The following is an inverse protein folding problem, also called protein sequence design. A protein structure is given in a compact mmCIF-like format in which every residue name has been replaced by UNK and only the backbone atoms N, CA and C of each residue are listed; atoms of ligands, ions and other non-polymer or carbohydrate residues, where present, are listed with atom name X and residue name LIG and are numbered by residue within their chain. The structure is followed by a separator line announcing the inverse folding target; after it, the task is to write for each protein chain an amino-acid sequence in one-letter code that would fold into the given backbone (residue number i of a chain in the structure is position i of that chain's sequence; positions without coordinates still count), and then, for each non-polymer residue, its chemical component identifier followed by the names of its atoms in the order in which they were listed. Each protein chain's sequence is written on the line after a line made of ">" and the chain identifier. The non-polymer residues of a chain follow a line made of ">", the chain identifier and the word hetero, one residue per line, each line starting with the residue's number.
data_IF_287106672687
#
_entry.id   IF_287106672687
#
_cell.length_a   1.000
_cell.length_b   1.000
_cell.length_c   1.000
_cell.angle_alpha   90.00
_cell.angle_beta   90.00
_cell.angle_gamma   90.00
#
_symmetry.space_group_name_H-M   'P 1'
#
loop_
_entity.id
_entity.type
_entity.pdbx_description
1 polymer ?
#
# COMPACT_ATOMS: atom_id res chain seq x y z
N UNK A 1 67.42 -12.44 -3.76
CA UNK A 1 66.65 -11.38 -4.30
C UNK A 1 66.60 -10.11 -3.36
N UNK A 2 66.41 -9.12 -3.89
CA UNK A 2 66.88 -7.80 -3.59
C UNK A 2 65.88 -7.13 -2.62
N UNK A 3 66.71 -6.66 -1.49
CA UNK A 3 66.05 -5.52 -0.24
C UNK A 3 65.87 -4.22 -0.84
N UNK A 4 65.09 -3.32 0.07
CA UNK A 4 64.07 -2.34 -0.24
C UNK A 4 64.83 -1.37 -0.20
N UNK A 5 63.63 -0.22 -0.98
CA UNK A 5 63.82 1.26 -1.52
C UNK A 5 62.25 1.82 -1.03
N UNK A 6 62.84 2.84 0.24
CA UNK A 6 61.53 3.52 0.50
C UNK A 6 61.25 5.20 -0.48
N UNK A 7 59.74 4.97 -0.53
CA UNK A 7 59.50 6.42 -1.12
C UNK A 7 60.18 7.56 -0.37
N UNK A 8 60.09 8.71 -0.82
CA UNK A 8 60.34 10.20 -0.53
C UNK A 8 59.37 10.99 -0.40
N UNK A 9 59.51 11.97 0.69
CA UNK A 9 58.18 12.53 1.59
C UNK A 9 58.07 13.89 0.62
N UNK A 10 56.48 13.82 -0.24
CA UNK A 10 55.78 14.87 -0.60
C UNK A 10 56.20 16.37 0.09
N UNK A 11 56.41 17.65 -0.67
CA UNK A 11 56.94 18.81 -0.31
C UNK A 11 55.57 19.45 -0.91
N UNK A 12 54.89 20.89 -0.10
CA UNK A 12 54.05 20.63 0.25
C UNK A 12 54.23 22.13 -1.33
N UNK A 13 53.19 22.03 -2.36
CA UNK A 13 52.58 22.95 -3.64
C UNK A 13 51.96 24.07 -2.82
N UNK A 14 52.07 25.20 -2.69
CA UNK A 14 51.41 26.23 -2.90
C UNK A 14 49.61 26.04 -3.21
N UNK A 15 49.02 26.98 -2.89
CA UNK A 15 47.24 27.61 -3.08
C UNK A 15 47.13 28.08 -4.33
N UNK A 16 46.33 27.50 -5.00
CA UNK A 16 45.85 27.98 -6.24
C UNK A 16 44.47 28.67 -5.91
N UNK A 17 44.88 30.01 -5.97
CA UNK A 17 43.66 31.06 -6.12
C UNK A 17 42.55 31.09 -6.88
N UNK A 18 41.30 30.95 -6.83
CA UNK A 18 39.96 30.76 -7.09
C UNK A 18 39.72 32.61 -7.49
N UNK A 19 39.33 32.11 -9.16
CA UNK A 19 39.25 33.95 -9.56
C UNK A 19 37.94 34.09 -9.29
N UNK A 20 37.09 35.06 -8.39
CA UNK A 20 35.99 36.10 -8.02
C UNK A 20 35.76 36.28 -9.17
N UNK A 21 34.26 35.43 -10.11
CA UNK A 21 33.29 35.88 -10.42
C UNK A 21 32.10 36.59 -10.43
N UNK A 22 32.16 38.03 -10.83
CA UNK A 22 31.40 39.08 -10.71
C UNK A 22 29.39 38.52 -11.13
N UNK A 23 28.92 38.96 -10.11
CA UNK A 23 27.44 38.32 -10.25
C UNK A 23 27.07 39.59 -11.61
N UNK A 24 26.76 39.02 -12.82
CA UNK A 24 26.30 39.39 -13.38
C UNK A 24 26.57 38.97 -14.98
N UNK A 25 24.91 37.47 -15.26
CA UNK A 25 25.06 36.88 -16.45
C UNK A 25 24.34 35.44 -15.69
N UNK A 26 22.93 35.48 -15.28
CA UNK A 26 22.36 34.46 -15.30
C UNK A 26 21.61 33.79 -16.97
N UNK A 27 21.75 32.97 -17.43
CA UNK A 27 20.80 32.79 -18.48
C UNK A 27 19.64 32.26 -17.99
N UNK A 28 18.38 33.26 -18.93
CA UNK A 28 17.17 33.21 -18.77
C UNK A 28 16.87 31.76 -18.26
N UNK A 29 15.75 31.67 -17.41
CA UNK A 29 15.11 30.24 -16.99
C UNK A 29 14.30 29.49 -18.56
N UNK A 30 14.73 28.65 -18.98
CA UNK A 30 14.31 27.76 -19.58
C UNK A 30 13.26 26.75 -18.58
N UNK A 31 12.00 27.29 -19.21
CA UNK A 31 11.13 26.66 -18.53
C UNK A 31 10.70 25.02 -18.81
N UNK A 32 12.01 24.08 -18.16
CA UNK A 32 11.54 22.95 -18.13
C UNK A 32 9.99 22.35 -18.48
N UNK A 33 9.41 22.23 -19.51
CA UNK A 33 7.93 21.56 -19.15
C UNK A 33 8.45 20.28 -18.92
N UNK A 34 8.00 20.27 -17.37
CA UNK A 34 7.56 18.83 -16.64
C UNK A 34 5.83 18.54 -16.86
N UNK A 35 6.40 17.15 -17.84
CA UNK A 35 4.97 16.91 -18.34
C UNK A 35 4.84 15.81 -17.49
N UNK A 36 3.96 15.77 -16.91
CA UNK A 36 3.41 15.16 -15.49
C UNK A 36 3.69 13.18 -16.30
N UNK A 37 4.11 12.85 -14.98
CA UNK A 37 4.28 11.61 -15.46
C UNK A 37 3.33 10.99 -16.05
N UNK A 38 2.81 10.36 -17.05
CA UNK A 38 1.77 9.75 -17.70
C UNK A 38 0.86 8.76 -16.89
N UNK A 39 -0.10 9.22 -16.21
CA UNK A 39 -1.10 8.19 -15.94
C UNK A 39 -0.56 6.86 -16.21
N UNK A 40 -0.75 5.98 -15.93
CA UNK A 40 -0.87 4.43 -16.64
C UNK A 40 -2.31 4.51 -17.52
N UNK A 41 -2.18 3.55 -18.69
CA UNK A 41 -3.17 3.90 -19.40
C UNK A 41 -5.01 4.19 -18.85
N UNK A 42 -5.46 4.66 -19.29
CA UNK A 42 -6.92 5.61 -18.58
C UNK A 42 -7.32 3.81 -19.23
N UNK A 43 -8.01 3.25 -17.78
CA UNK A 43 -8.73 2.62 -17.57
C UNK A 43 -10.04 2.40 -19.35
N UNK A 44 -9.19 1.44 -20.77
CA UNK A 44 -10.10 1.34 -21.74
C UNK A 44 -11.35 0.83 -21.05
N UNK A 45 -12.72 1.55 -21.23
CA UNK A 45 -13.90 1.25 -21.13
C UNK A 45 -13.94 0.12 -21.11
N UNK A 46 -14.02 -1.14 -20.27
CA UNK A 46 -14.25 -2.35 -20.19
C UNK A 46 -15.82 -2.56 -21.03
N UNK A 47 -16.20 -2.89 -21.80
CA UNK A 47 -17.71 -2.69 -22.29
C UNK A 47 -18.66 -3.23 -21.59
N UNK A 48 -18.04 -4.08 -20.42
CA UNK A 48 -19.52 -4.12 -19.42
C UNK A 48 -19.61 -2.83 -18.28
N UNK A 49 -18.59 -1.59 -18.51
CA UNK A 49 -18.56 -1.04 -17.62
C UNK A 49 -20.30 0.45 -18.28
N UNK A 50 -20.58 0.26 -19.07
CA UNK A 50 -21.68 1.35 -19.68
C UNK A 50 -23.37 1.07 -19.14
N UNK A 51 -23.14 -0.25 -19.16
CA UNK A 51 -24.65 -0.72 -19.00
C UNK A 51 -25.14 -1.23 -17.46
N UNK A 52 -24.37 -0.88 -16.67
CA UNK A 52 -24.50 -1.48 -15.27
C UNK A 52 -24.25 -0.65 -14.22
N UNK A 53 -24.12 0.89 -14.39
CA UNK A 53 -23.50 1.63 -13.14
C UNK A 53 -24.50 1.22 -11.87
N UNK A 54 -24.07 1.11 -11.09
CA UNK A 54 -25.09 0.70 -9.71
C UNK A 54 -25.95 -0.05 -9.49
N UNK A 55 -26.04 -1.07 -10.56
CA UNK A 55 -27.05 -2.04 -10.96
C UNK A 55 -26.10 -3.12 -9.67
N UNK A 56 -26.96 -4.06 -8.65
CA UNK A 56 -26.49 -5.32 -8.34
C UNK A 56 -26.38 -6.25 -9.16
N UNK A 57 -25.36 -7.11 -8.91
CA UNK A 57 -25.00 -8.26 -9.79
C UNK A 57 -25.27 -9.35 -8.83
N UNK A 58 -25.69 -10.36 -9.66
CA UNK A 58 -25.80 -12.03 -8.90
C UNK A 58 -24.71 -12.87 -9.61
N UNK A 59 -23.80 -12.74 -8.66
CA UNK A 59 -22.70 -13.96 -8.85
C UNK A 59 -22.57 -15.26 -8.94
N UNK A 60 -22.60 -16.54 -10.26
CA UNK A 60 -22.63 -18.06 -9.96
C UNK A 60 -20.94 -18.48 -9.84
N UNK A 61 -21.50 -19.41 -9.72
CA UNK A 61 -20.34 -20.31 -9.69
C UNK A 61 -19.88 -20.59 -11.09
N UNK A 62 -18.54 -20.70 -11.61
CA UNK A 62 -17.95 -20.71 -12.46
C UNK A 62 -18.23 -19.58 -13.84
N UNK A 63 -18.30 -18.51 -12.90
CA UNK A 63 -18.26 -17.10 -13.78
C UNK A 63 -17.20 -16.73 -13.90
N UNK A 64 -16.21 -16.81 -13.54
CA UNK A 64 -14.82 -16.12 -13.09
C UNK A 64 -14.15 -16.63 -14.96
N UNK A 65 -13.75 -15.32 -15.06
CA UNK A 65 -13.17 -15.05 -16.62
C UNK A 65 -11.89 -14.16 -16.29
N UNK A 66 -11.13 -14.52 -16.61
CA UNK A 66 -9.25 -14.01 -16.12
C UNK A 66 -9.34 -12.67 -16.84
N UNK A 67 -9.78 -12.31 -18.42
CA UNK A 67 -9.66 -11.43 -18.67
C UNK A 67 -10.25 -10.11 -18.36
N UNK A 68 -11.82 -10.54 -17.50
CA UNK A 68 -12.16 -9.52 -16.97
C UNK A 68 -11.94 -9.03 -15.37
N UNK A 69 -10.95 -9.49 -15.09
CA UNK A 69 -10.61 -9.49 -13.49
C UNK A 69 -9.15 -8.72 -13.43
N UNK A 70 -7.94 -9.30 -14.74
CA UNK A 70 -6.75 -9.21 -14.82
C UNK A 70 -6.12 -8.16 -15.75
N UNK A 71 -5.47 -7.13 -15.84
CA UNK A 71 -4.78 -6.43 -16.68
C UNK A 71 -4.24 -7.10 -17.81
N UNK A 72 -4.49 -6.85 -19.32
CA UNK A 72 -3.81 -7.71 -19.94
C UNK A 72 -2.92 -7.86 -20.10
N UNK A 73 -1.52 -7.11 -19.86
CA UNK A 73 -0.18 -7.22 -19.55
C UNK A 73 0.01 -8.22 -18.61
N UNK A 74 -0.97 -8.83 -17.69
CA UNK A 74 -0.40 -9.54 -16.65
C UNK A 74 -0.64 -10.62 -16.93
N UNK A 75 -2.19 -11.33 -17.64
CA UNK A 75 -2.25 -12.50 -18.50
C UNK A 75 -1.03 -12.80 -19.18
N UNK A 76 -0.78 -12.23 -19.81
CA UNK A 76 0.82 -12.32 -20.53
C UNK A 76 2.11 -12.40 -20.09
N UNK A 77 2.16 -12.44 -18.73
CA UNK A 77 3.42 -11.58 -17.81
C UNK A 77 3.80 -13.10 -17.04
N UNK A 78 5.47 -13.37 -17.68
CA UNK A 78 5.77 -14.32 -16.75
C UNK A 78 5.98 -13.27 -15.10
N UNK A 79 6.20 -14.94 -14.12
CA UNK A 79 6.39 -14.34 -12.53
C UNK A 79 8.11 -14.81 -12.81
N UNK A 80 8.48 -13.84 -12.33
CA UNK A 80 10.38 -13.54 -11.97
C UNK A 80 10.84 -15.08 -11.00
N UNK A 81 11.42 -15.39 -11.51
CA UNK A 81 11.65 -16.84 -10.69
C UNK A 81 12.09 -16.09 -8.95
N UNK A 82 12.71 -14.99 -9.03
CA UNK A 82 13.16 -14.83 -7.70
C UNK A 82 11.64 -15.15 -6.89
N UNK A 83 11.01 -14.04 -7.37
CA UNK A 83 9.43 -14.03 -6.65
C UNK A 83 9.20 -15.13 -6.38
N UNK A 84 8.71 -16.47 -7.67
CA UNK A 84 8.39 -17.47 -7.64
C UNK A 84 8.73 -17.93 -6.03
N UNK A 85 10.34 -18.49 -6.41
CA UNK A 85 10.97 -19.06 -5.27
C UNK A 85 10.66 -18.70 -3.95
N UNK A 86 10.28 -17.09 -3.64
CA UNK A 86 10.20 -16.23 -2.46
C UNK A 86 8.56 -17.29 -2.06
N UNK A 87 7.57 -17.26 -3.02
CA UNK A 87 5.96 -17.59 -2.45
C UNK A 87 6.17 -18.76 -1.66
N UNK A 88 7.32 -20.06 -2.27
CA UNK A 88 7.86 -21.52 -2.08
C UNK A 88 8.65 -21.52 -0.82
N UNK A 89 8.63 -20.27 -0.08
CA UNK A 89 9.21 -20.22 0.94
C UNK A 89 8.44 -20.72 2.11
N UNK A 90 8.39 -21.59 3.21
CA UNK A 90 7.74 -21.79 4.71
C UNK A 90 8.47 -21.01 5.07
N UNK A 91 8.16 -20.62 6.72
CA UNK A 91 8.51 -19.39 7.64
C UNK A 91 9.93 -20.38 8.00
N UNK A 92 10.19 -21.83 7.72
CA UNK A 92 11.37 -22.27 8.61
C UNK A 92 12.47 -21.86 7.85
N UNK A 93 12.16 -21.49 6.85
CA UNK A 93 13.40 -21.16 5.53
C UNK A 93 13.65 -19.62 5.60
N UNK A 94 12.17 -18.29 5.54
CA UNK A 94 12.75 -17.38 6.03
C UNK A 94 13.07 -17.19 6.90
N UNK A 95 12.68 -17.49 8.29
CA UNK A 95 13.56 -17.51 9.95
C UNK A 95 15.08 -17.77 9.77
N UNK A 96 15.62 -19.48 9.00
CA UNK A 96 16.63 -19.44 8.75
C UNK A 96 17.53 -18.66 8.23
N UNK A 97 17.33 -18.04 6.73
CA UNK A 97 18.04 -16.63 5.93
C UNK A 97 17.73 -15.51 6.88
N UNK A 98 16.72 -15.25 7.30
CA UNK A 98 16.59 -14.24 7.76
C UNK A 98 17.83 -13.53 9.05
N UNK A 99 17.56 -14.91 10.14
CA UNK A 99 18.84 -14.63 11.66
C UNK A 99 20.34 -14.98 10.95
N UNK A 100 20.61 -15.89 9.67
CA UNK A 100 21.77 -15.87 9.30
C UNK A 100 22.68 -14.33 8.56
N UNK A 101 21.46 -13.67 8.25
CA UNK A 101 21.66 -12.67 7.73
C UNK A 101 21.55 -11.47 8.81
N UNK A 102 21.35 -11.63 10.10
CA UNK A 102 20.68 -10.69 11.39
C UNK A 102 20.89 -11.82 12.66
N UNK A 103 22.28 -11.73 12.90
CA UNK A 103 22.79 -12.52 14.12
C UNK A 103 22.02 -12.13 15.21
N UNK A 104 21.80 -10.94 15.71
CA UNK A 104 21.21 -10.31 16.42
C UNK A 104 19.63 -10.56 16.88
N UNK A 105 19.13 -11.49 16.12
CA UNK A 105 17.50 -11.42 15.78
C UNK A 105 17.51 -12.80 16.65
N UNK A 106 16.85 -12.52 17.80
CA UNK A 106 15.98 -13.52 18.53
C UNK A 106 15.27 -14.87 17.49
N UNK A 107 15.36 -15.93 17.40
CA UNK A 107 15.22 -16.51 16.48
C UNK A 107 13.19 -17.16 17.01
N UNK A 108 13.16 -16.94 18.18
CA UNK A 108 11.83 -17.39 18.87
C UNK A 108 10.63 -16.36 18.66
N UNK A 109 11.34 -15.43 18.88
CA UNK A 109 10.44 -13.98 18.73
C UNK A 109 10.10 -13.66 17.13
N UNK A 110 11.10 -14.36 16.42
CA UNK A 110 10.56 -13.91 14.87
C UNK A 110 9.46 -15.19 14.21
N UNK A 111 9.64 -16.28 15.09
CA UNK A 111 8.79 -17.38 14.84
C UNK A 111 7.19 -16.94 15.19
N UNK A 112 7.35 -16.47 16.36
CA UNK A 112 6.13 -16.01 17.21
C UNK A 112 5.39 -15.13 15.97
N UNK A 113 6.24 -13.98 15.64
CA UNK A 113 5.64 -13.31 14.49
C UNK A 113 5.26 -13.71 13.38
N UNK A 114 5.74 -14.69 12.70
CA UNK A 114 5.68 -15.03 11.29
C UNK A 114 4.48 -16.44 11.49
N UNK A 115 4.31 -16.74 13.03
CA UNK A 115 2.90 -17.45 13.19
C UNK A 115 1.96 -16.82 13.58
N UNK A 116 2.30 -15.75 13.71
CA UNK A 116 0.70 -14.62 14.23
C UNK A 116 -0.60 -14.64 13.28
N UNK A 117 -1.57 -14.88 14.05
CA UNK A 117 -2.85 -14.93 13.43
C UNK A 117 -3.57 -13.60 13.73
N UNK A 118 -4.16 -12.73 13.12
CA UNK A 118 -5.00 -11.55 13.65
C UNK A 118 -6.31 -11.57 13.84
N UNK A 119 -6.77 -10.89 14.65
CA UNK A 119 -8.29 -11.18 14.97
C UNK A 119 -9.45 -10.32 14.48
N UNK A 120 -8.86 -9.33 13.92
CA UNK A 120 -9.96 -8.24 13.21
C UNK A 120 -9.24 -7.81 11.70
N UNK A 121 -7.88 -8.08 11.54
CA UNK A 121 -6.79 -7.63 9.84
C UNK A 121 -6.40 -8.45 9.24
N UNK A 122 -6.89 -9.52 8.99
CA UNK A 122 -6.83 -10.81 8.60
C UNK A 122 -5.97 -10.45 6.79
N UNK A 123 -6.68 -9.53 6.33
CA UNK A 123 -5.87 -9.36 4.92
C UNK A 123 -5.48 -7.95 5.21
N UNK A 124 -3.64 -7.43 5.13
CA UNK A 124 -3.43 -6.49 5.09
C UNK A 124 -2.59 -6.64 3.72
N UNK A 125 -2.40 -4.96 3.53
CA UNK A 125 -1.39 -4.88 2.08
C UNK A 125 -0.28 -3.37 2.92
N UNK A 126 1.21 -3.47 2.61
CA UNK A 126 1.72 -2.64 2.72
C UNK A 126 2.73 -2.37 2.02
N UNK A 127 2.73 -0.88 1.90
CA UNK A 127 3.63 -0.07 0.73
C UNK A 127 5.10 -0.52 1.58
N UNK A 128 6.00 -0.85 1.03
CA UNK A 128 7.63 -1.02 1.34
C UNK A 128 8.05 -0.27 0.21
N UNK A 129 9.09 0.54 0.89
CA UNK A 129 10.50 1.20 0.32
C UNK A 129 11.69 0.27 0.73
N UNK A 130 12.48 -0.31 -0.65
CA UNK A 130 13.92 -0.83 -0.20
C UNK A 130 14.92 0.69 -0.62
N UNK A 131 15.42 0.64 1.04
CA UNK A 131 16.61 2.20 1.19
C UNK A 131 17.84 2.17 1.62
N UNK A 132 18.70 3.10 1.24
CA UNK A 132 19.81 3.08 1.89
C UNK A 132 19.95 4.47 2.59
N UNK A 133 20.85 4.14 3.86
CA UNK A 133 21.23 5.15 4.11
C UNK A 133 22.31 5.65 3.58
N UNK A 134 22.63 6.88 4.59
CA UNK A 134 24.59 7.50 3.71
C UNK A 134 25.62 6.81 4.19
N UNK A 135 25.72 6.01 5.40
CA UNK A 135 26.75 4.73 5.22
C UNK A 135 26.48 3.83 4.88
N UNK A 136 25.77 3.80 3.77
CA UNK A 136 25.32 2.40 2.71
C UNK A 136 24.02 1.35 3.45
N UNK A 137 23.81 1.40 4.37
CA UNK A 137 22.64 0.58 5.12
C UNK A 137 21.32 0.19 4.80
N UNK A 138 21.56 -0.95 4.21
CA UNK A 138 19.78 -1.05 2.93
C UNK A 138 19.02 -1.78 3.79
N UNK A 139 17.91 -1.51 3.70
CA UNK A 139 16.94 -2.00 4.73
C UNK A 139 15.32 -1.60 3.51
N UNK A 140 14.57 -2.74 4.28
CA UNK A 140 13.44 -2.19 3.92
C UNK A 140 12.63 -1.16 5.08
N UNK A 141 11.64 -0.54 4.71
CA UNK A 141 10.74 0.23 5.28
C UNK A 141 9.16 0.33 5.17
N UNK A 142 8.61 0.27 5.94
CA UNK A 142 7.27 0.41 5.85
C UNK A 142 6.93 2.27 6.00
N UNK A 143 5.85 2.31 4.35
CA UNK A 143 5.63 3.70 4.22
C UNK A 143 4.25 3.73 4.62
N UNK A 144 3.25 2.74 4.47
CA UNK A 144 1.32 2.39 4.55
C UNK A 144 1.46 1.23 4.72
N UNK A 145 0.15 0.86 5.63
CA UNK A 145 -0.34 -0.03 5.49
C UNK A 145 -1.59 0.03 4.96
N UNK A 146 -2.62 -1.11 4.70
CA UNK A 146 -3.98 -0.75 4.02
C UNK A 146 -5.06 -1.88 4.35
N UNK A 147 -6.06 -2.00 5.19
CA UNK A 147 -6.65 -2.96 5.02
C UNK A 147 -7.65 -3.34 4.25
N UNK A 148 -8.08 -2.48 2.45
CA UNK A 148 -8.24 -3.54 1.71
C UNK A 148 -7.59 -3.32 0.78
N UNK A 149 -6.36 -3.75 0.50
CA UNK A 149 -5.48 -3.44 -0.37
C UNK A 149 -5.56 -3.73 -1.94
N UNK A 150 -5.04 -3.06 -2.48
CA UNK A 150 -5.46 -3.80 -3.99
C UNK A 150 -3.57 -4.26 -4.64
N UNK A 151 -3.92 -4.73 -5.45
CA UNK A 151 -2.97 -5.25 -6.48
C UNK A 151 -3.11 -7.19 -7.06
N UNK A 152 -4.43 -7.26 -7.08
CA UNK A 152 -4.41 -8.48 -7.55
C UNK A 152 -4.96 -8.96 -9.50
N UNK A 153 -5.28 -7.86 -9.39
CA UNK A 153 -5.12 -7.89 -10.97
C UNK A 153 -4.12 -6.99 -11.62
N UNK A 154 -3.16 -7.10 -10.81
CA UNK A 154 -1.48 -6.70 -11.67
C UNK A 154 -0.87 -7.84 -11.11
N UNK A 155 -0.71 -9.00 -10.59
CA UNK A 155 0.28 -9.69 -9.86
C UNK A 155 -0.26 -10.80 -10.94
N UNK A 156 1.14 -11.44 -11.73
CA UNK A 156 1.28 -12.76 -12.58
C UNK A 156 1.27 -14.13 -11.73
N UNK A 157 0.83 -14.91 -12.27
CA UNK A 157 -0.11 -16.17 -11.70
C UNK A 157 1.41 -16.64 -11.01
N UNK A 158 1.17 -17.09 -10.04
CA UNK A 158 2.49 -17.57 -9.05
C UNK A 158 2.84 -19.28 -9.94
N UNK A 159 2.00 -19.85 -9.96
CA UNK A 159 1.85 -21.06 -11.02
C UNK A 159 1.48 -21.12 -12.59
N UNK A 160 1.84 -22.17 -13.43
CA UNK A 160 0.86 -22.43 -14.66
C UNK A 160 0.40 -24.20 -14.28
N UNK A 161 0.54 -24.63 -13.55
CA UNK A 161 0.06 -25.63 -13.78
C UNK A 161 -0.66 -25.99 -12.53
N UNK A 162 -1.71 -25.07 -11.99
CA UNK A 162 -2.35 -25.50 -10.80
C UNK A 162 -3.91 -25.08 -11.42
N UNK A 163 -4.62 -26.45 -11.05
CA UNK A 163 -5.82 -26.52 -11.34
C UNK A 163 -6.92 -25.32 -11.67
N UNK A 164 -6.54 -24.73 -10.44
CA UNK A 164 -7.37 -23.67 -10.50
C UNK A 164 -6.43 -22.11 -10.14
N UNK A 165 -5.57 -22.38 -11.24
CA UNK A 165 -4.42 -21.41 -11.57
C UNK A 165 -5.27 -19.85 -12.10
N UNK A 166 -6.10 -19.98 -12.69
CA UNK A 166 -6.22 -19.09 -13.68
C UNK A 166 -7.17 -17.42 -12.55
N UNK A 167 -7.55 -18.30 -11.39
CA UNK A 167 -7.94 -17.43 -10.15
C UNK A 167 -6.87 -16.41 -9.41
N UNK A 168 -5.56 -17.15 -9.81
CA UNK A 168 -4.71 -16.66 -8.77
C UNK A 168 -4.48 -16.24 -7.66
N UNK A 169 -4.11 -15.22 -7.36
CA UNK A 169 -3.74 -14.93 -6.30
C UNK A 169 -5.45 -14.12 -5.53
N UNK A 170 -5.98 -14.05 -6.03
CA UNK A 170 -8.04 -13.62 -6.05
C UNK A 170 -8.39 -15.13 -4.96
N UNK A 171 -8.13 -16.33 -5.21
CA UNK A 171 -8.39 -17.60 -4.21
C UNK A 171 -7.94 -17.50 -3.48
N UNK A 172 -6.40 -17.26 -3.09
CA UNK A 172 -4.95 -17.12 -2.09
C UNK A 172 -6.12 -16.28 -0.71
N UNK A 173 -6.55 -15.07 -1.18
CA UNK A 173 -7.09 -14.12 -0.29
C UNK A 173 -8.45 -15.19 -0.19
N UNK A 174 -9.40 -15.32 -0.56
CA UNK A 174 -10.32 -15.86 -0.48
C UNK A 174 -10.23 -16.85 0.75
N UNK A 175 -9.42 -18.03 0.17
CA UNK A 175 -9.34 -19.03 1.08
C UNK A 175 -8.38 -19.15 2.14
N UNK A 176 -7.25 -18.63 1.94
CA UNK A 176 -6.29 -18.13 3.22
C UNK A 176 -6.76 -17.05 4.71
N UNK A 177 -7.81 -15.75 3.68
CA UNK A 177 -8.21 -14.96 4.89
C UNK A 177 -9.59 -14.69 4.97
N UNK A 178 -10.45 -15.07 4.30
CA UNK A 178 -11.84 -15.16 4.62
C UNK A 178 -12.56 -16.52 4.90
N UNK A 179 -12.12 -17.29 4.43
CA UNK A 179 -12.75 -18.65 4.19
C UNK A 179 -13.50 -19.67 5.97
N UNK A 180 -12.12 -19.00 6.70
CA UNK A 180 -12.56 -19.91 8.61
C UNK A 180 -13.46 -18.25 8.88
N UNK A 181 -13.40 -17.27 8.28
CA UNK A 181 -14.60 -16.16 9.18
C UNK A 181 -16.33 -16.75 8.49
N UNK A 182 -16.31 -16.74 6.70
CA UNK A 182 -17.34 -17.45 6.40
C UNK A 182 -17.66 -18.94 7.19
N UNK A 183 -16.74 -19.26 7.27
CA UNK A 183 -17.33 -20.92 8.41
C UNK A 183 -18.42 -20.40 9.52
N UNK A 184 -17.50 -19.37 10.29
CA UNK A 184 -18.10 -19.02 11.53
C UNK A 184 -19.77 -18.16 11.25
N UNK A 185 -20.03 -17.63 9.87
CA UNK A 185 -21.05 -16.83 9.45
C UNK A 185 -22.41 -17.66 9.94
N UNK A 186 -23.37 -17.58 10.31
CA UNK A 186 -24.81 -17.82 10.93
C UNK A 186 -25.64 -17.57 9.03
N UNK A 187 -25.85 -19.37 8.49
CA UNK A 187 -26.79 -19.12 7.82
C UNK A 187 -27.82 -18.74 7.44
N UNK A 188 -28.65 -18.69 8.76
CA UNK A 188 -29.99 -18.17 8.66
C UNK A 188 -30.11 -16.67 8.70
N UNK A 189 -28.65 -15.98 8.38
CA UNK A 189 -28.61 -14.85 7.78
C UNK A 189 -28.56 -13.99 6.76
N UNK A 190 -28.42 -15.59 5.93
CA UNK A 190 -29.03 -15.07 4.64
C UNK A 190 -27.51 -15.33 3.58
N UNK A 191 -27.48 -14.62 2.49
CA UNK A 191 -26.52 -14.84 1.39
C UNK A 191 -25.05 -14.08 1.46
N UNK A 192 -23.92 -14.59 0.68
CA UNK A 192 -22.80 -13.36 0.41
C UNK A 192 -22.76 -13.10 -0.48
N UNK A 193 -21.56 -11.68 0.00
CA UNK A 193 -21.32 -10.68 -1.00
C UNK A 193 -20.74 -10.00 -1.15
N UNK A 194 -19.79 -9.57 -2.08
CA UNK A 194 -18.74 -8.50 -2.44
C UNK A 194 -19.50 -6.96 -1.99
N UNK A 195 -18.68 -6.02 -1.34
CA UNK A 195 -19.47 -4.81 -1.62
C UNK A 195 -18.34 -3.99 -1.95
N UNK A 196 -18.09 -3.14 -2.76
CA UNK A 196 -17.20 -2.51 -3.43
C UNK A 196 -17.53 -0.84 -3.50
N UNK A 197 -16.72 0.27 -3.42
CA UNK A 197 -16.91 1.50 -3.91
C UNK A 197 -16.54 2.20 -5.31
N UNK A 198 -15.13 1.50 -5.67
CA UNK A 198 -14.70 1.18 -6.82
C UNK A 198 -13.76 0.44 -7.63
N UNK A 199 -13.18 0.15 -8.52
CA UNK A 199 -12.42 -1.05 -8.66
C UNK A 199 -13.28 -2.34 -9.52
N UNK A 200 -13.98 -1.97 -10.03
CA UNK A 200 -15.17 -3.06 -10.16
C UNK A 200 -14.50 -4.40 -10.86
N UNK A 201 -13.21 -4.15 -11.46
CA UNK A 201 -12.27 -5.31 -12.21
C UNK A 201 -11.99 -5.99 -10.96
N UNK A 202 -11.10 -5.60 -9.82
CA UNK A 202 -10.65 -6.55 -8.65
C UNK A 202 -11.59 -6.60 -7.76
N UNK A 203 -12.77 -5.99 -7.90
CA UNK A 203 -13.94 -6.54 -6.79
C UNK A 203 -14.62 -7.58 -7.35
N UNK A 204 -15.19 -7.68 -8.76
CA UNK A 204 -15.64 -8.89 -9.40
C UNK A 204 -14.97 -10.03 -9.53
N UNK A 205 -14.40 -10.09 -9.85
CA UNK A 205 -12.87 -11.02 -9.60
C UNK A 205 -12.93 -11.66 -8.22
N UNK A 206 -13.03 -11.29 -6.92
CA UNK A 206 -12.98 -11.44 -5.46
C UNK A 206 -14.85 -12.14 -5.48
N UNK A 207 -15.88 -11.39 -6.37
CA UNK A 207 -16.89 -12.14 -6.37
C UNK A 207 -16.97 -13.31 -7.06
N UNK A 208 -16.86 -13.28 -8.36
CA UNK A 208 -16.69 -15.21 -8.90
C UNK A 208 -15.67 -16.04 -8.17
N UNK A 209 -14.75 -15.39 -7.51
CA UNK A 209 -13.86 -16.64 -6.55
C UNK A 209 -14.72 -16.76 -5.66
N UNK A 210 -14.80 -16.00 -4.65
CA UNK A 210 -16.16 -15.99 -3.75
C UNK A 210 -17.15 -17.24 -3.70
N UNK A 211 -17.69 -16.88 -4.92
CA UNK A 211 -18.65 -17.99 -5.55
C UNK A 211 -18.65 -19.51 -6.18
N UNK A 212 -17.15 -19.21 -6.54
CA UNK A 212 -16.53 -21.16 -6.29
C UNK A 212 -16.27 -21.69 -5.01
N UNK A 213 -15.58 -20.77 -4.52
CA UNK A 213 -14.90 -21.20 -3.58
C UNK A 213 -16.16 -21.93 -2.16
N UNK A 214 -17.23 -20.80 -2.30
CA UNK A 214 -18.57 -20.84 -1.31
C UNK A 214 -19.57 -22.46 -1.62
N UNK A 215 -19.35 -22.35 -3.10
CA UNK A 215 -20.39 -23.16 -4.32
C UNK A 215 -21.98 -22.42 -3.96
N UNK A 216 -21.72 -20.94 -3.57
CA UNK A 216 -23.03 -20.74 -3.57
C UNK A 216 -23.11 -18.97 -5.03
N UNK A 217 -24.36 -18.88 -4.73
CA UNK A 217 -24.22 -17.47 -5.33
C UNK A 217 -23.61 -16.26 -4.26
N UNK A 218 -23.28 -15.29 -5.26
CA UNK A 218 -22.56 -14.44 -4.25
C UNK A 218 -23.29 -12.74 -5.24
N UNK A 219 -23.43 -12.15 -4.00
CA UNK A 219 -23.93 -10.52 -4.74
C UNK A 219 -22.75 -9.50 -4.53
N UNK A 220 -22.72 -8.95 -5.48
CA UNK A 220 -21.83 -7.81 -6.61
C UNK A 220 -22.51 -6.82 -5.71
N UNK A 221 -22.12 -5.58 -5.05
CA UNK A 221 -23.05 -4.46 -5.02
C UNK A 221 -21.45 -3.34 -5.04
N UNK A 222 -22.31 -1.89 -5.83
CA UNK A 222 -21.32 -1.04 -5.58
C UNK A 222 -22.04 -0.10 -4.44
N UNK A 223 -21.03 0.43 -3.55
CA UNK A 223 -21.87 1.13 -2.78
C UNK A 223 -21.20 2.72 -2.75
N UNK A 224 -21.40 3.83 -3.17
CA UNK A 224 -20.86 4.79 -2.91
C UNK A 224 -21.05 5.91 -1.84
N UNK A 225 -20.36 6.81 -1.84
CA UNK A 225 -20.64 7.21 -0.74
C UNK A 225 -21.79 8.48 -0.86
N UNK A 226 -21.48 8.67 -1.57
CA UNK A 226 -23.06 10.41 -2.10
C UNK A 226 -24.06 9.60 -2.66
N UNK A 227 -24.19 8.33 -2.95
CA UNK A 227 -25.23 7.24 -3.28
C UNK A 227 -26.63 7.81 -2.49
N UNK A 228 -27.81 8.54 -3.10
CA UNK A 228 -28.80 9.04 -2.25
C UNK A 228 -29.93 7.62 -1.88
N UNK A 229 -29.94 6.72 -3.00
CA UNK A 229 -30.77 5.90 -3.09
C UNK A 229 -30.09 4.26 -3.29
N UNK A 230 -29.12 4.00 -2.32
CA UNK A 230 -27.52 2.64 -2.45
C UNK A 230 -28.73 1.59 -2.07
N UNK A 231 -28.11 0.73 -3.07
CA UNK A 231 -28.51 -1.10 -3.39
C UNK A 231 -28.31 -1.61 -1.85
N UNK A 232 -27.79 -0.84 -1.03
CA UNK A 232 -27.33 -1.74 -0.06
C UNK A 232 -27.43 -0.90 1.36
N UNK A 233 -28.41 -1.59 2.55
CA UNK A 233 -28.39 -1.13 3.72
C UNK A 233 -28.04 -1.99 5.08
N UNK A 234 -28.00 -1.08 6.06
CA UNK A 234 -28.36 -1.88 7.52
C UNK A 234 -29.06 -2.22 8.08
N UNK A 235 -30.05 -3.53 8.69
CA UNK A 235 -31.14 -3.65 9.52
C UNK A 235 -30.75 -4.30 10.41
N UNK A 236 -30.86 -4.18 11.77
CA UNK A 236 -30.77 -4.96 13.36
C UNK A 236 -29.40 -5.60 12.93
N UNK A 237 -28.40 -4.53 12.82
CA UNK A 237 -26.81 -5.06 12.22
C UNK A 237 -26.66 -5.95 11.47
N UNK A 238 -27.72 -7.07 10.57
CA UNK A 238 -27.66 -7.73 9.40
C UNK A 238 -27.67 -6.72 8.08
N UNK A 239 -26.55 -6.99 7.31
CA UNK A 239 -26.50 -6.08 5.92
C UNK A 239 -27.97 -6.80 4.86
N UNK A 240 -27.85 -6.44 4.01
CA UNK A 240 -29.16 -6.29 3.38
C UNK A 240 -28.58 -5.48 1.66
N UNK A 241 -28.66 -6.68 0.69
CA UNK A 241 -28.41 -5.80 -0.59
C UNK A 241 -29.43 -6.17 -1.35
N UNK A 242 -30.03 -4.72 -2.28
CA UNK A 242 -31.72 -4.60 -3.15
C UNK A 242 -31.03 -5.33 -4.84
N UNK A 243 -32.08 -5.98 -5.16
CA UNK A 243 -31.80 -6.66 -6.37
C UNK A 243 -32.31 -5.56 -7.58
N UNK A 244 -32.20 -6.34 -8.85
CA UNK A 244 -33.13 -5.52 -9.49
C UNK A 244 -34.20 -5.26 -9.62
N UNK A 245 -35.12 -6.56 -8.82
CA UNK A 245 -36.71 -6.32 -8.57
C UNK A 245 -36.53 -5.80 -7.11
N UNK A 246 -36.30 -4.85 -6.91
CA UNK A 246 -36.14 -3.99 -5.27
C UNK A 246 -36.84 -5.19 -4.28
N UNK A 247 -36.20 -6.21 -4.44
CA UNK A 247 -36.29 -7.11 -2.87
C UNK A 247 -35.19 -6.83 -2.11
N UNK A 248 -34.90 -6.54 -0.99
CA UNK A 248 -34.27 -6.70 0.06
C UNK A 248 -33.44 -7.93 0.27
N UNK A 249 -32.36 -8.41 -0.23
CA UNK A 249 -31.51 -9.99 0.65
C UNK A 249 -31.17 -9.41 1.76
N UNK A 250 -31.11 -10.45 2.82
CA UNK A 250 -30.39 -10.64 3.58
C UNK A 250 -28.23 -11.23 3.48
N UNK A 251 -27.54 -10.62 4.15
CA UNK A 251 -26.56 -11.06 3.87
C UNK A 251 -25.71 -11.95 5.16
N UNK A 252 -25.64 -13.03 5.13
CA UNK A 252 -24.59 -13.43 5.99
C UNK A 252 -22.88 -13.27 6.47
N UNK A 253 -22.38 -13.07 5.48
CA UNK A 253 -21.26 -12.40 5.13
C UNK A 253 -20.63 -11.95 4.34
N UNK A 254 -19.72 -10.50 3.73
CA UNK A 254 -19.67 -9.60 3.45
C UNK A 254 -17.96 -9.61 3.08
N UNK A 255 -17.23 -9.59 1.89
CA UNK A 255 -16.07 -9.16 1.58
C UNK A 255 -16.49 -7.99 1.43
N UNK A 256 -15.75 -7.14 2.28
CA UNK A 256 -15.51 -5.98 1.96
C UNK A 256 -14.27 -5.16 1.06
N UNK A 257 -14.44 -4.61 -0.21
CA UNK A 257 -14.03 -4.32 -0.93
C UNK A 257 -14.16 -2.43 -0.78
N UNK A 258 -14.40 -1.65 0.45
CA UNK A 258 -15.33 -0.41 -0.24
C UNK A 258 -13.80 0.21 0.98
N UNK A 259 -13.66 1.28 0.45
CA UNK A 259 -12.10 2.37 0.65
C UNK A 259 -12.41 3.40 0.95
N UNK A 260 -13.42 3.87 0.55
CA UNK A 260 -13.43 5.59 1.10
C UNK A 260 -14.29 5.82 2.14
N UNK A 261 -13.60 6.25 3.27
CA UNK A 261 -13.97 6.14 4.72
C UNK A 261 -15.47 5.43 5.15
N UNK A 262 -15.03 3.91 4.95
CA UNK A 262 -15.65 3.04 5.29
C UNK A 262 -16.60 3.08 6.99
N UNK A 263 -16.12 3.71 7.65
CA UNK A 263 -16.81 3.81 8.69
C UNK A 263 -17.97 5.04 8.68
N UNK A 264 -18.40 5.28 7.56
CA UNK A 264 -19.84 6.16 7.76
C UNK A 264 -20.60 5.25 7.04
N UNK A 265 -19.89 4.25 6.68
CA UNK A 265 -21.25 2.96 6.47
C UNK A 265 -21.28 1.66 7.16
N UNK A 266 -20.52 1.41 7.12
CA UNK A 266 -20.10 0.13 8.20
C UNK A 266 -20.32 0.14 9.52
N UNK A 267 -20.92 -0.37 10.45
CA UNK A 267 -21.26 -0.37 11.88
C UNK A 267 -19.80 -1.18 12.51
N UNK A 268 -19.52 -0.43 13.76
CA UNK A 268 -18.60 -0.87 14.58
C UNK A 268 -18.76 -2.73 14.96
N UNK A 269 -19.99 -2.95 15.00
CA UNK A 269 -20.66 -4.31 15.96
C UNK A 269 -21.85 -5.06 14.67
N UNK A 270 -21.28 -5.51 14.22
CA UNK A 270 -22.49 -6.12 12.43
C UNK A 270 -22.76 -8.10 13.38
N UNK A 271 -23.93 -8.23 13.16
CA UNK A 271 -23.98 -9.91 13.09
C UNK A 271 -23.32 -10.48 11.43
N UNK A 272 -23.58 -9.56 10.55
CA UNK A 272 -22.31 -9.77 9.36
C UNK A 272 -21.67 -10.34 9.49
N UNK A 273 -21.15 -11.48 9.24
CA UNK A 273 -19.69 -11.36 8.78
C UNK A 273 -18.71 -10.44 8.25
N UNK A 274 -17.56 -9.61 8.58
CA UNK A 274 -17.47 -8.07 7.54
C UNK A 274 -15.78 -8.69 7.58
N UNK A 275 -15.61 -9.00 6.21
CA UNK A 275 -13.93 -8.85 6.15
C UNK A 275 -13.15 -7.87 5.17
N UNK A 276 -12.01 -6.67 5.95
CA UNK A 276 -11.86 -6.78 7.70
C UNK A 276 -12.66 -6.19 8.23
N UNK A 277 -12.99 -6.53 9.16
CA UNK A 277 -13.68 -5.57 10.03
C UNK A 277 -13.37 -4.08 9.93
N UNK A 278 -14.20 -2.92 10.32
CA UNK A 278 -13.94 -1.69 11.00
C UNK A 278 -13.13 -1.55 11.78
N UNK A 279 -13.08 -1.54 12.64
CA UNK A 279 -12.24 -1.97 13.76
C UNK A 279 -10.48 -1.67 13.15
N UNK A 280 -10.49 -2.75 12.23
CA UNK A 280 -8.67 -2.44 11.56
C UNK A 280 -8.47 -1.02 10.96
N UNK A 281 -9.30 -0.52 10.07
CA UNK A 281 -9.56 0.65 9.45
C UNK A 281 -8.61 1.70 10.45
N UNK A 282 -9.85 1.77 11.39
CA UNK A 282 -10.11 2.75 12.93
C UNK A 282 -8.32 2.22 13.32
N UNK A 283 -7.67 1.13 13.70
CA UNK A 283 -6.85 0.53 14.21
C UNK A 283 -4.93 0.89 13.42
N UNK A 284 -5.83 1.77 12.28
CA UNK A 284 -4.37 1.87 11.59
C UNK A 284 -4.06 1.60 10.17
N UNK A 285 -4.86 0.68 9.72
CA UNK A 285 -5.08 -0.13 7.84
C UNK A 285 -6.02 0.97 7.40
N UNK A 286 -6.28 2.13 7.40
CA UNK A 286 -6.67 3.16 7.09
C UNK A 286 -6.89 4.99 7.45
N UNK A 287 -6.06 4.55 9.05
CA UNK A 287 -6.03 5.97 9.34
C UNK A 287 -4.28 5.63 9.95
N UNK A 288 -3.81 6.62 9.36
CA UNK A 288 -2.34 6.94 9.04
C UNK A 288 -1.36 7.15 10.40
N UNK A 289 -2.11 8.00 10.92
CA UNK A 289 -1.73 8.48 12.38
C UNK A 289 -1.99 7.39 13.34
N UNK A 290 -2.73 6.70 13.57
CA UNK A 290 -3.28 5.45 14.46
C UNK A 290 -2.31 4.70 13.84
N UNK A 291 -1.57 4.31 12.35
CA UNK A 291 -0.58 3.17 12.23
C UNK A 291 1.05 3.19 12.60
N UNK A 292 0.92 4.67 12.72
CA UNK A 292 2.24 5.45 13.33
C UNK A 292 2.38 4.90 14.22
N UNK A 293 1.62 5.20 15.17
CA UNK A 293 1.09 4.89 16.90
C UNK A 293 1.39 3.21 16.96
N UNK A 294 0.79 2.68 16.61
CA UNK A 294 0.65 1.36 16.40
C UNK A 294 2.08 0.81 16.35
N UNK A 295 2.77 1.26 15.45
CA UNK A 295 3.97 0.49 14.77
C UNK A 295 4.87 0.60 16.10
N UNK A 296 5.05 2.39 16.56
CA UNK A 296 5.82 2.76 17.86
C UNK A 296 5.38 1.86 18.87
N UNK A 297 3.90 1.56 19.10
CA UNK A 297 4.05 0.48 20.79
C UNK A 297 4.28 -0.33 20.06
N UNK A 298 4.30 -1.15 19.35
CA UNK A 298 4.87 -2.62 18.98
C UNK A 298 6.12 -2.79 18.81
N UNK A 299 7.22 -1.57 18.23
CA UNK A 299 8.47 -1.45 18.60
C UNK A 299 9.04 -1.50 20.06
N UNK A 300 8.13 -1.03 20.86
CA UNK A 300 8.52 -0.86 22.06
C UNK A 300 8.23 -2.16 22.99
N UNK A 301 7.36 -2.92 22.32
CA UNK A 301 6.97 -3.90 23.14
C UNK A 301 7.93 -5.23 22.53
N UNK A 302 8.78 -5.07 22.09
CA UNK A 302 9.68 -6.11 21.15
C UNK A 302 11.28 -5.62 21.09
N UNK A 303 11.21 -4.55 22.59
CA UNK A 303 12.89 -4.52 22.40
C UNK A 303 13.47 -5.40 22.82
N UNK A 304 14.58 -5.44 22.25
CA UNK A 304 16.23 -6.37 22.45
C UNK A 304 15.31 -7.84 21.84
N UNK A 305 14.66 -7.75 21.03
CA UNK A 305 14.67 -9.13 20.24
C UNK A 305 15.22 -9.04 18.70
N UNK A 306 16.32 -7.71 18.73
CA UNK A 306 16.89 -7.74 17.41
C UNK A 306 15.41 -7.04 16.24
N UNK A 307 14.61 -7.15 16.55
CA UNK A 307 13.53 -7.08 15.27
C UNK A 307 12.67 -5.84 15.67
N UNK A 308 12.65 -4.71 14.37
CA UNK A 308 11.89 -3.85 14.55
C UNK A 308 11.14 -3.44 13.44
N UNK A 309 9.97 -2.85 12.94
CA UNK A 309 9.20 -1.84 12.37
C UNK A 309 10.43 -0.60 12.24
N UNK A 310 10.67 -0.57 10.83
CA UNK A 310 11.36 0.76 10.14
C UNK A 310 10.42 1.45 9.40
N UNK A 311 10.07 2.86 9.48
CA UNK A 311 9.63 3.79 9.03
C UNK A 311 10.05 4.68 8.62
N UNK A 312 9.56 5.52 7.79
CA UNK A 312 10.14 6.68 7.85
C UNK A 312 9.82 8.11 8.52
N UNK A 313 10.56 8.74 9.63
CA UNK A 313 10.56 10.22 9.99
C UNK A 313 8.93 10.42 10.26
N UNK A 314 8.11 10.72 11.05
CA UNK A 314 6.59 10.54 10.66
C UNK A 314 6.53 11.74 12.05
N UNK A 315 5.84 12.95 11.96
CA UNK A 315 5.36 13.67 12.98
C UNK A 315 4.03 13.81 12.65
N UNK A 316 3.00 13.85 13.71
CA UNK A 316 1.78 13.29 13.74
C UNK A 316 1.19 14.52 14.12
N UNK A 317 -0.67 14.32 14.25
CA UNK A 317 -1.41 15.78 14.84
C UNK A 317 -0.19 17.18 14.68
N UNK A 318 -0.57 17.33 13.14
CA UNK A 318 0.83 19.05 12.90
C UNK A 318 -0.71 19.59 12.24
N UNK A 319 -1.21 20.93 12.75
CA UNK A 319 -1.77 21.99 12.14
C UNK A 319 -1.39 22.90 11.08
N UNK A 320 -2.50 22.79 10.66
CA UNK A 320 -1.89 23.55 9.13
C UNK A 320 -1.18 24.55 9.47
N UNK A 321 -1.02 25.65 9.79
CA UNK A 321 0.01 26.89 10.41
C UNK A 321 1.61 26.26 11.09
N UNK A 322 1.74 24.91 11.42
CA UNK A 322 2.69 24.27 12.09
C UNK A 322 3.61 23.52 10.84
N UNK A 323 2.93 23.35 9.56
CA UNK A 323 3.73 23.06 8.52
C UNK A 323 5.06 23.67 7.82
N UNK A 324 5.15 24.92 8.13
CA UNK A 324 6.26 25.40 7.77
C UNK A 324 7.53 24.80 8.39
N UNK A 325 7.45 25.05 9.60
CA UNK A 325 8.02 24.62 10.49
C UNK A 325 9.08 23.48 10.33
N UNK A 326 7.59 22.60 10.18
CA UNK A 326 8.50 21.10 10.36
C UNK A 326 9.12 20.64 8.69
N UNK A 327 9.05 21.48 7.79
CA UNK A 327 9.34 20.92 6.66
C UNK A 327 10.92 21.69 6.70
N UNK A 328 10.51 22.89 7.03
CA UNK A 328 12.26 23.61 7.41
C UNK A 328 12.92 22.51 8.30
N UNK A 329 12.24 21.98 9.15
CA UNK A 329 13.12 21.15 10.02
C UNK A 329 13.47 19.75 9.60
N UNK A 330 12.99 19.74 8.23
CA UNK A 330 13.28 18.27 7.79
C UNK A 330 14.42 18.75 6.18
N UNK A 331 14.56 20.06 6.66
CA UNK A 331 15.72 19.90 5.13
C UNK A 331 14.85 20.61 3.94
N UNK A 332 13.54 21.05 3.98
CA UNK A 332 13.21 21.54 3.32
C UNK A 332 11.78 20.53 2.47
N UNK A 333 11.89 19.77 2.72
CA UNK A 333 11.46 18.34 1.51
C UNK A 333 10.78 17.59 2.95
N UNK A 334 9.61 17.36 2.25
CA UNK A 334 8.50 16.16 3.08
C UNK A 334 7.71 15.79 2.17
N UNK A 335 6.73 14.88 2.70
CA UNK A 335 5.64 14.39 2.30
C UNK A 335 4.61 14.92 3.29
N UNK A 336 3.78 15.50 3.24
CA UNK A 336 2.46 16.12 3.64
C UNK A 336 1.02 14.87 3.56
N UNK A 337 0.29 14.30 4.35
CA UNK A 337 -0.56 13.52 4.34
C UNK A 337 -1.44 13.58 5.37
N UNK A 338 -3.06 13.64 4.37
CA UNK A 338 -3.93 14.07 4.98
C UNK A 338 -4.54 12.47 5.85
N UNK A 339 -4.65 12.55 6.94
CA UNK A 339 -4.34 10.89 8.09
C UNK A 339 -5.98 9.99 7.47
N UNK A 340 -6.91 10.62 6.90
CA UNK A 340 -7.73 9.85 6.52
C UNK A 340 -7.97 9.57 5.09
N UNK A 341 -7.03 10.21 4.56
CA UNK A 341 -7.05 9.78 3.11
C UNK A 341 -6.60 8.73 2.57
N UNK A 342 -6.53 7.69 1.46
CA UNK A 342 -6.03 6.70 0.77
C UNK A 342 -6.16 6.56 -0.90
N UNK A 343 -5.42 5.68 -1.42
CA UNK A 343 -5.19 5.61 -2.79
C UNK A 343 -4.27 6.87 -3.50
N UNK A 344 -3.58 7.54 -3.12
CA UNK A 344 -2.66 8.32 -3.13
C UNK A 344 -3.56 10.34 -3.29
N UNK A 345 -4.37 10.04 -2.97
CA UNK A 345 -5.08 11.09 -2.41
C UNK A 345 -5.16 12.07 -1.31
N UNK A 346 -5.00 13.16 -1.24
CA UNK A 346 -4.82 13.84 0.20
C UNK A 346 -2.75 13.25 0.33
N UNK A 347 -1.92 13.13 -1.04
CA UNK A 347 -0.24 12.97 -0.69
C UNK A 347 0.37 14.15 -1.42
N UNK A 348 0.90 15.16 -0.55
CA UNK A 348 1.76 16.19 -1.38
C UNK A 348 3.12 16.21 -0.79
N UNK A 349 3.76 15.84 -2.21
CA UNK A 349 5.24 15.71 -1.94
C UNK A 349 5.96 17.40 -2.42
N UNK A 350 5.91 17.70 -1.22
CA UNK A 350 6.60 18.67 -1.09
C UNK A 350 8.37 19.19 -1.21
N UNK A 351 8.90 19.85 -2.52
CA UNK A 351 10.24 19.49 -3.21
C UNK A 351 11.00 21.33 -2.90
N UNK A 352 10.09 21.95 -3.14
CA UNK A 352 10.47 23.07 -3.17
C UNK A 352 9.22 24.40 -2.56
N UNK A 353 9.56 25.57 -2.77
CA UNK A 353 8.38 26.71 -1.90
C UNK A 353 7.17 27.35 -2.31
N UNK A 354 7.20 26.84 -3.87
CA UNK A 354 6.01 27.07 -4.66
C UNK A 354 4.70 25.84 -4.36
N UNK A 355 5.19 24.59 -4.23
CA UNK A 355 4.65 23.14 -4.04
C UNK A 355 4.17 23.35 -2.58
N UNK A 356 4.56 24.06 -1.44
CA UNK A 356 4.43 24.72 -0.08
C UNK A 356 3.18 25.25 0.00
N UNK A 357 3.49 26.72 -0.99
CA UNK A 357 2.82 27.99 -1.08
C UNK A 357 1.16 27.30 -1.88
N UNK A 358 1.55 26.46 -2.49
CA UNK A 358 0.32 25.96 -3.26
C UNK A 358 -0.55 24.91 -2.00
N UNK A 359 -0.10 24.20 -1.70
CA UNK A 359 -0.39 23.09 -0.29
C UNK A 359 -0.93 24.56 0.62
N UNK A 360 -0.71 25.28 1.06
CA UNK A 360 -0.81 26.22 2.23
C UNK A 360 -1.86 27.27 1.33
N UNK A 361 -2.15 27.31 0.35
CA UNK A 361 -3.02 28.12 -0.14
C UNK A 361 -4.68 27.56 -0.49
N UNK A 362 -4.53 26.04 -0.59
CA UNK A 362 -5.29 25.30 -0.87
C UNK A 362 -6.52 24.99 0.58
N UNK A 363 -7.90 24.67 0.24
CA UNK A 363 -8.94 24.35 0.91
C UNK A 363 -9.00 23.14 1.55
N UNK A 364 -8.43 22.70 2.39
CA UNK A 364 -8.72 21.35 3.23
C UNK A 364 -9.85 21.12 3.86
N UNK A 365 -10.62 20.26 3.49
CA UNK A 365 -11.23 19.65 4.85
C UNK A 365 -10.85 18.80 6.24
N UNK A 366 -9.69 18.30 6.38
CA UNK A 366 -9.17 18.57 7.61
C UNK A 366 -8.07 19.75 8.02
N UNK A 367 -8.08 19.83 9.50
CA UNK A 367 -6.95 20.62 10.20
C UNK A 367 -5.83 19.83 10.16
N UNK A 368 -5.76 18.61 10.45
CA UNK A 368 -4.79 17.64 10.79
C UNK A 368 -4.08 17.20 9.85
N UNK A 369 -2.71 17.11 10.05
CA UNK A 369 -1.87 16.80 8.88
C UNK A 369 -0.92 15.09 9.77
N UNK A 370 -0.21 14.73 9.03
CA UNK A 370 0.69 13.95 8.98
C UNK A 370 2.26 15.06 8.20
N UNK A 371 3.72 15.12 8.78
CA UNK A 371 4.41 14.98 7.82
C UNK A 371 5.58 13.80 8.13
N UNK A 372 5.06 13.70 6.94
CA UNK A 372 6.56 12.42 6.78
C UNK A 372 8.35 12.47 6.24
N UNK A 373 9.14 12.41 6.98
CA UNK A 373 10.13 12.39 5.41
C UNK A 373 10.06 11.78 4.29
N UNK A 374 10.84 13.15 3.87
CA UNK A 374 10.51 12.28 2.23
C UNK A 374 11.72 11.56 1.77
N UNK A 375 11.56 10.34 1.33
CA UNK A 375 12.20 9.24 0.60
C UNK A 375 12.38 9.19 -0.33
N UNK A 376 13.59 9.79 -1.22
CA UNK A 376 13.71 9.88 -2.73
C UNK A 376 15.33 10.00 -3.43
N UNK A 377 16.04 10.37 -3.85
CA UNK A 377 17.08 10.75 -4.18
C UNK A 377 17.81 11.51 -3.44
N UNK A 378 19.36 11.58 -3.44
CA UNK A 378 20.18 12.17 -2.77
C UNK A 378 19.80 13.53 -2.69
N UNK A 379 19.15 14.66 -3.95
CA UNK A 379 18.95 16.15 -4.48
C UNK A 379 17.64 16.69 -3.10
N UNK A 380 17.12 15.32 -3.00
CA UNK A 380 15.22 15.93 -2.84
C UNK A 380 14.66 15.16 -1.42
N UNK A 381 15.96 14.25 -0.60
CA UNK A 381 15.45 13.18 0.56
C UNK A 381 15.70 14.24 1.77
N UNK A 382 14.41 14.29 2.11
CA UNK A 382 14.74 14.91 3.53
C UNK A 382 15.80 14.77 4.38
N UNK A 383 16.33 15.79 5.81
CA UNK A 383 17.14 15.31 6.58
C UNK A 383 16.09 14.78 8.04
N UNK A 384 16.42 14.06 8.34
CA UNK A 384 15.83 13.32 9.45
C UNK A 384 16.91 13.50 11.11
N UNK A 385 16.44 13.07 12.53
CA UNK A 385 17.30 12.83 13.24
C UNK A 385 18.42 11.67 13.27
N UNK A 386 17.64 10.22 12.59
CA UNK A 386 18.66 9.10 11.84
C UNK A 386 19.34 9.40 10.70
N UNK A 387 19.23 10.23 10.19
CA UNK A 387 19.99 10.95 8.66
C UNK A 387 19.10 10.79 7.44
N UNK A 388 19.31 10.25 6.08
CA UNK A 388 18.68 10.74 4.86
C UNK A 388 18.41 9.11 4.86
N UNK A 389 17.50 8.81 4.01
CA UNK A 389 16.99 7.46 3.49
C UNK A 389 16.74 8.12 2.27
N UNK A 390 17.70 7.34 1.06
CA UNK A 390 17.79 7.27 0.11
C UNK A 390 17.05 5.77 -0.95
N UNK A 391 16.34 5.91 -1.65
CA UNK A 391 15.54 5.21 -2.62
C UNK A 391 16.17 4.25 -3.38
N UNK A 392 16.50 3.07 -3.07
CA UNK A 392 16.99 1.96 -3.85
C UNK A 392 16.35 1.74 -4.97
N UNK A 393 15.00 1.51 -5.35
CA UNK A 393 14.44 1.56 -6.18
C UNK A 393 14.38 2.16 -7.50
N UNK A 394 15.49 3.46 -7.51
CA UNK A 394 15.34 4.58 -8.73
C UNK A 394 16.51 4.67 -9.09
N UNK A 395 16.17 3.35 -10.33
CA UNK A 395 17.17 3.29 -11.60
C UNK A 395 16.87 4.17 -12.55
N UNK A 396 18.25 4.58 -13.03
CA UNK A 396 18.08 5.58 -14.57
C UNK A 396 18.29 4.56 -16.10
N UNK A 397 17.47 4.73 -17.16
CA UNK A 397 17.49 3.60 -18.12
C UNK A 397 18.82 4.10 -19.05
N UNK A 398 19.03 3.78 -20.12
CA UNK A 398 19.97 4.70 -20.76
C UNK A 398 20.30 5.68 -21.40
N UNK A 399 19.20 6.24 -21.09
CA UNK A 399 18.53 7.86 -21.79
C UNK A 399 18.29 8.73 -20.27
N UNK A 400 18.96 8.41 -19.24
CA UNK A 400 19.00 8.89 -17.98
C UNK A 400 18.17 9.41 -17.48
N UNK A 401 16.88 8.74 -17.70
CA UNK A 401 15.41 8.84 -17.46
C UNK A 401 15.44 7.96 -16.59
N UNK A 402 14.91 8.53 -14.80
CA UNK A 402 14.92 7.74 -13.84
C UNK A 402 13.66 7.52 -13.40
N UNK A 403 13.29 6.03 -13.53
CA UNK A 403 12.18 5.51 -12.76
C UNK A 403 12.42 4.28 -11.61
N UNK A 404 10.93 4.29 -10.63
CA UNK A 404 10.46 3.74 -9.53
C UNK A 404 9.98 2.46 -9.86
N UNK A 405 11.04 1.57 -8.65
CA UNK A 405 10.32 0.36 -8.57
C UNK A 405 9.93 0.06 -7.22
N UNK A 406 9.08 -0.06 -6.36
CA UNK A 406 8.42 -0.73 -5.37
C UNK A 406 7.98 -1.97 -5.12
N UNK A 407 7.72 -2.09 -3.58
CA UNK A 407 7.56 -3.62 -3.55
C UNK A 407 5.68 -3.22 -2.59
N UNK A 408 5.10 -3.66 -3.03
CA UNK A 408 3.62 -3.84 -2.45
C UNK A 408 3.88 -5.39 -1.64
N UNK A 409 3.54 -5.34 -0.71
CA UNK A 409 2.99 -7.14 0.07
C UNK A 409 1.82 -7.50 0.51
N UNK A 410 1.03 -7.86 0.53
CA UNK A 410 0.02 -8.66 0.81
C UNK A 410 0.29 -9.73 2.03
N UNK A 411 -0.75 -9.72 3.01
CA UNK A 411 -0.81 -10.52 3.90
C UNK A 411 -1.80 -11.02 4.42
N UNK A 412 -1.89 -12.23 4.49
CA UNK A 412 -3.65 -13.08 4.80
C UNK A 412 -3.94 -14.01 5.99
#
# INVERSE_FOLDING_TARGET
>A
MTTSLGSPPLLPKEALELPSLSATDAPADKKIQTTPPKTPPSEIANPLASDHKGQTRLVSQGEFEPEQHFYPRVLNAQIHPLIQSFFTLGNERIIARYTHLNPQVKVEDLKEILSYSPKHFQWAGSDLFNVTTASGHRQMIVIETNSCPSGQKSMPLLSETDEHNEQGGYRNVIESAFQDQLSKADPSLGGLAVICDKNMMESSGYAAVLADVAKEHVWLAEWHADDPDPGVKWVDRVLYIRDKDQVWHPIRACFRYLTQKPWNRFPLKTKTIVMNQIISCLAGGRNKMMAARAYDFYNKDIVGTGLSIKTPETINNVTRGEIPLWISSMGGHAVLKVPYSNAGQGVYTITNQTELNDFMNQDHHYDKFIVQSLVGNASWSSVTTAGKFYHVGTIPNKKSNTYVSDLRMMVT
#
